data_IF_723184788259
#
_entry.id   IF_723184788259
#
_cell.length_a   1.000
_cell.length_b   1.000
_cell.length_c   1.000
_cell.angle_alpha   90.00
_cell.angle_beta   90.00
_cell.angle_gamma   90.00
#
_symmetry.space_group_name_H-M   'P 1'
#
loop_
_entity.id
_entity.type
_entity.pdbx_description
1 polymer ?
#
# COMPACT_ATOMS: atom_id res chain seq x y z
N UNK A 1 -8.13 -4.25 28.81
CA UNK A 1 -7.68 -3.87 27.46
C UNK A 1 -8.26 -4.63 26.19
N UNK A 2 -8.07 -3.55 24.45
CA UNK A 2 -8.40 -4.44 23.73
C UNK A 2 -7.29 -5.55 22.97
N UNK A 3 -7.66 -6.89 22.87
CA UNK A 3 -6.75 -7.55 22.31
C UNK A 3 -7.13 -7.72 20.77
N UNK A 4 -5.99 -8.19 19.88
CA UNK A 4 -6.47 -8.67 18.46
C UNK A 4 -6.11 -10.21 18.84
N UNK A 5 -7.52 -10.67 18.00
CA UNK A 5 -7.93 -12.14 17.84
C UNK A 5 -7.84 -13.06 16.32
N UNK A 6 -6.57 -13.11 16.21
CA UNK A 6 -6.55 -13.47 14.87
C UNK A 6 -7.85 -14.98 14.52
N UNK A 7 -8.28 -14.71 13.57
CA UNK A 7 -9.18 -16.24 12.68
C UNK A 7 -8.24 -17.42 12.73
N UNK A 8 -8.63 -18.51 12.41
CA UNK A 8 -8.38 -19.65 12.72
C UNK A 8 -8.37 -20.49 11.15
N UNK A 9 -7.46 -20.68 10.23
CA UNK A 9 -7.55 -21.46 9.11
C UNK A 9 -8.10 -22.53 9.39
N UNK A 10 -9.23 -22.87 8.45
CA UNK A 10 -9.50 -24.88 8.48
C UNK A 10 -8.56 -25.69 8.44
N UNK A 11 -8.82 -26.13 8.92
CA UNK A 11 -7.44 -27.57 8.73
C UNK A 11 -7.73 -28.27 7.45
N UNK A 12 -8.76 -28.25 6.70
CA UNK A 12 -9.24 -28.93 5.76
C UNK A 12 -8.49 -27.93 4.71
N UNK A 13 -8.00 -26.69 4.52
CA UNK A 13 -7.50 -26.18 3.76
C UNK A 13 -5.85 -26.23 3.71
N UNK A 14 -5.13 -26.90 3.14
CA UNK A 14 -3.90 -27.89 3.22
C UNK A 14 -2.50 -26.63 2.17
N UNK A 15 -2.95 -26.51 1.27
CA UNK A 15 -2.42 -25.80 0.94
C UNK A 15 -1.69 -24.36 1.07
N UNK A 16 -0.43 -24.09 1.00
CA UNK A 16 0.13 -23.04 1.95
C UNK A 16 -0.21 -21.68 1.35
N UNK A 17 -0.70 -21.79 0.36
CA UNK A 17 -1.14 -20.62 -0.81
C UNK A 17 -2.03 -19.97 -0.32
N UNK A 18 -3.09 -21.33 0.02
CA UNK A 18 -4.45 -20.70 -0.08
C UNK A 18 -4.80 -20.56 1.09
N UNK A 19 -4.11 -21.48 2.47
CA UNK A 19 -3.92 -20.99 4.10
C UNK A 19 -3.74 -19.68 3.95
N UNK A 20 -3.17 -19.15 3.22
CA UNK A 20 -2.28 -17.36 3.14
C UNK A 20 -3.75 -17.01 2.78
N UNK A 21 -3.96 -17.39 1.81
CA UNK A 21 -5.34 -16.39 1.08
C UNK A 21 -6.64 -16.18 2.34
N UNK A 22 -6.95 -17.33 2.65
CA UNK A 22 -7.94 -17.40 3.67
C UNK A 22 -7.51 -16.28 4.65
N UNK A 23 -6.69 -16.48 5.31
CA UNK A 23 -6.02 -15.94 6.44
C UNK A 23 -6.16 -14.19 6.31
N UNK A 24 -5.86 -13.78 5.00
CA UNK A 24 -5.38 -12.45 4.56
C UNK A 24 -7.03 -12.02 4.69
N UNK A 25 -8.04 -12.84 4.16
CA UNK A 25 -9.01 -12.49 3.51
C UNK A 25 -9.72 -12.50 5.24
N UNK A 26 -9.58 -13.10 5.78
CA UNK A 26 -10.59 -12.90 6.72
C UNK A 26 -9.62 -12.49 8.36
N UNK A 27 -8.58 -12.08 8.29
CA UNK A 27 -7.66 -11.03 8.97
C UNK A 27 -8.46 -10.53 10.06
N UNK A 28 -9.54 -9.27 9.50
CA UNK A 28 -10.00 -8.62 9.93
C UNK A 28 -11.08 -8.66 10.90
N UNK A 29 -11.85 -10.06 10.61
CA UNK A 29 -13.06 -10.47 10.56
C UNK A 29 -13.34 -10.79 12.38
N UNK A 30 -12.65 -10.46 12.77
CA UNK A 30 -12.80 -10.39 14.78
C UNK A 30 -12.46 -8.91 15.10
N UNK A 31 -12.18 -7.77 14.18
CA UNK A 31 -11.64 -6.54 15.00
C UNK A 31 -13.21 -6.14 14.74
N UNK A 32 -13.53 -5.00 15.93
CA UNK A 32 -14.37 -4.24 16.19
C UNK A 32 -13.59 -2.88 15.27
N UNK A 33 -14.28 -2.29 13.97
CA UNK A 33 -13.56 -0.94 13.69
C UNK A 33 -14.83 -0.23 14.34
N UNK A 34 -15.63 0.04 15.29
CA UNK A 34 -16.09 0.74 15.89
C UNK A 34 -15.83 0.98 16.90
N UNK A 35 -15.03 0.42 17.95
CA UNK A 35 -14.25 0.32 18.45
C UNK A 35 -12.80 1.31 18.91
N UNK A 36 -13.44 2.60 19.29
CA UNK A 36 -12.43 3.81 19.18
C UNK A 36 -11.33 3.35 19.88
N UNK A 37 -11.25 2.31 20.74
CA UNK A 37 -10.09 1.96 21.52
C UNK A 37 -9.10 2.00 21.33
N UNK A 38 -9.23 1.43 20.87
CA UNK A 38 -8.11 0.30 19.43
C UNK A 38 -7.18 1.61 18.90
N UNK A 39 -7.70 2.43 18.28
CA UNK A 39 -6.26 3.76 18.01
C UNK A 39 -5.67 3.95 19.06
N UNK A 40 -5.93 3.91 20.34
CA UNK A 40 -5.39 4.39 21.74
C UNK A 40 -4.32 3.09 22.28
N UNK A 41 -4.02 1.81 21.45
CA UNK A 41 -3.40 1.19 21.93
C UNK A 41 -2.33 0.37 20.66
N UNK A 42 -1.81 1.26 20.06
CA UNK A 42 -0.84 0.95 19.12
C UNK A 42 0.27 -0.11 19.19
N UNK A 43 0.09 -0.94 19.95
CA UNK A 43 0.73 -2.07 20.94
C UNK A 43 -0.16 -3.42 20.31
N UNK A 44 -1.50 -2.80 20.01
CA UNK A 44 -2.44 -4.03 19.75
C UNK A 44 -2.57 -3.69 18.23
N UNK A 45 -3.00 -2.74 17.73
CA UNK A 45 -3.68 -1.94 16.26
C UNK A 45 -2.29 -2.29 15.53
N UNK A 46 -1.42 -1.34 15.93
CA UNK A 46 0.02 -1.73 14.94
C UNK A 46 0.59 -2.60 14.68
N UNK A 47 0.87 -3.53 15.96
CA UNK A 47 1.49 -5.08 15.14
C UNK A 47 0.28 -5.42 14.60
N UNK A 48 -0.61 -5.84 14.95
CA UNK A 48 -1.53 -6.29 13.81
C UNK A 48 -1.72 -5.82 12.42
N UNK A 49 -1.88 -4.51 12.56
CA UNK A 49 -1.36 -3.99 10.88
C UNK A 49 -0.01 -4.68 10.19
N UNK A 50 0.99 -4.44 11.43
CA UNK A 50 2.21 -5.24 10.64
C UNK A 50 2.46 -6.18 10.17
N UNK A 51 1.71 -7.15 11.02
CA UNK A 51 1.59 -8.56 10.79
C UNK A 51 0.93 -8.88 9.15
N UNK A 52 -0.02 -7.99 9.20
CA UNK A 52 -0.71 -8.03 8.53
C UNK A 52 -0.26 -7.83 6.66
N UNK A 53 -0.09 -6.64 7.31
CA UNK A 53 1.59 -6.08 5.81
C UNK A 53 1.91 -7.29 5.53
N UNK A 54 2.98 -8.14 6.31
CA UNK A 54 3.90 -9.11 6.29
C UNK A 54 2.98 -10.60 5.62
N UNK A 55 2.14 -10.65 6.20
CA UNK A 55 0.84 -11.93 5.41
C UNK A 55 1.08 -11.58 3.68
N UNK A 56 1.10 -10.26 3.55
CA UNK A 56 0.60 -10.01 1.68
C UNK A 56 2.27 -10.63 0.68
N UNK A 57 3.06 -10.88 1.76
CA UNK A 57 4.16 -11.64 0.53
C UNK A 57 3.72 -12.93 0.32
N UNK A 58 2.62 -13.91 1.04
CA UNK A 58 2.39 -15.22 0.79
C UNK A 58 1.41 -15.05 0.06
N UNK A 59 0.56 -14.17 -0.59
CA UNK A 59 -0.62 -14.18 -1.21
C UNK A 59 -0.60 -13.60 -2.95
N UNK A 60 -1.14 -13.80 -3.79
CA UNK A 60 -1.26 -13.40 -4.94
C UNK A 60 -1.57 -11.41 -4.87
N UNK A 61 -1.08 -10.81 -5.69
CA UNK A 61 -1.51 -9.43 -6.27
C UNK A 61 -3.00 -8.95 -6.03
N UNK A 62 -3.81 -9.52 -6.59
CA UNK A 62 -5.69 -9.92 -6.24
C UNK A 62 -5.71 -10.21 -5.18
N UNK A 63 -5.42 -11.35 -4.30
CA UNK A 63 -5.91 -11.67 -2.82
C UNK A 63 -5.52 -10.37 -2.19
N UNK A 64 -4.40 -9.39 -1.96
CA UNK A 64 -3.63 -8.80 -1.75
C UNK A 64 -5.12 -7.06 -1.71
N UNK A 65 -4.86 -6.89 -3.25
CA UNK A 65 -6.28 -5.76 -3.66
C UNK A 65 -6.95 -5.85 -2.83
N UNK A 66 -7.86 -6.94 -3.07
CA UNK A 66 -9.19 -7.71 -2.54
C UNK A 66 -9.46 -7.55 -1.02
N UNK A 67 -8.49 -7.89 -0.35
CA UNK A 67 -8.35 -7.55 1.01
C UNK A 67 -8.16 -5.92 1.26
N UNK A 68 -7.35 -5.88 1.11
CA UNK A 68 -7.04 -4.14 1.28
C UNK A 68 -7.97 -3.18 1.20
N UNK A 69 -8.68 -3.24 0.15
CA UNK A 69 -9.95 -2.47 -0.07
C UNK A 69 -11.30 -2.70 0.90
N UNK A 70 -10.97 -4.33 1.47
CA UNK A 70 -11.86 -4.70 2.35
C UNK A 70 -11.87 -4.13 3.80
N UNK A 71 -10.87 -4.39 3.74
CA UNK A 71 -10.12 -3.88 4.88
C UNK A 71 -10.97 -2.13 4.90
N UNK A 72 -10.53 -1.26 4.41
CA UNK A 72 -10.41 0.20 4.37
C UNK A 72 -11.85 0.94 4.43
N UNK A 73 -13.07 -0.82 3.34
CA UNK A 73 -14.40 -0.19 3.62
C UNK A 73 -14.61 -0.67 4.83
N UNK A 74 -14.23 -1.73 5.28
CA UNK A 74 -14.84 -1.69 7.21
C UNK A 74 -14.47 -0.30 8.60
N UNK A 75 -12.96 0.39 7.96
CA UNK A 75 -12.53 1.32 9.05
C UNK A 75 -13.99 2.08 8.88
N UNK A 76 -14.79 2.67 7.78
CA UNK A 76 -15.29 3.34 7.31
C UNK A 76 -16.71 3.78 8.31
N UNK A 77 -16.78 2.49 9.45
CA UNK A 77 -17.49 2.58 10.17
C UNK A 77 -17.44 3.05 11.32
N UNK A 78 -16.46 4.10 11.60
CA UNK A 78 -15.69 5.76 12.29
C UNK A 78 -15.28 5.92 11.90
N UNK A 79 -15.21 7.51 11.65
CA UNK A 79 -14.35 8.36 11.05
C UNK A 79 -13.03 8.09 11.56
N UNK A 80 -12.76 8.21 12.98
CA UNK A 80 -11.72 8.58 13.28
C UNK A 80 -10.95 7.08 13.17
N UNK A 81 -11.82 5.65 12.94
CA UNK A 81 -11.28 4.70 12.68
C UNK A 81 -10.47 4.87 11.18
N UNK A 82 -10.93 5.58 10.67
CA UNK A 82 -10.70 5.78 8.86
C UNK A 82 -9.58 6.22 8.98
N UNK A 83 -9.79 7.50 9.22
CA UNK A 83 -8.33 8.41 9.64
C UNK A 83 -7.19 7.82 9.60
N UNK A 84 -7.20 6.94 11.31
CA UNK A 84 -6.50 6.36 12.00
C UNK A 84 -5.36 5.13 10.75
N UNK A 85 -6.58 4.29 10.21
CA UNK A 85 -6.13 3.25 9.37
C UNK A 85 -5.23 3.74 8.15
N UNK A 86 -6.36 4.97 7.63
CA UNK A 86 -5.48 5.70 6.07
C UNK A 86 -4.05 6.22 6.80
N UNK A 87 -3.55 6.72 7.59
CA UNK A 87 -2.55 7.55 8.22
C UNK A 87 -1.70 6.19 8.86
N UNK A 88 -1.91 5.14 8.92
CA UNK A 88 -1.12 3.70 9.50
C UNK A 88 -0.66 3.16 8.01
N UNK A 89 -1.56 3.37 7.40
CA UNK A 89 -1.17 2.76 5.91
C UNK A 89 0.02 3.68 5.11
N UNK A 90 -0.29 4.84 5.23
CA UNK A 90 0.94 6.17 4.85
C UNK A 90 2.12 5.77 5.74
N UNK A 91 1.83 5.66 6.76
CA UNK A 91 3.51 5.47 7.59
C UNK A 91 4.05 4.19 7.50
N UNK A 92 3.42 3.13 6.84
CA UNK A 92 3.60 1.78 6.96
C UNK A 92 4.58 1.95 5.38
N UNK A 93 3.48 2.23 4.72
CA UNK A 93 3.67 1.14 3.15
C UNK A 93 4.44 2.39 2.43
N UNK A 94 4.34 3.63 2.55
CA UNK A 94 4.36 4.69 1.16
C UNK A 94 6.16 5.61 2.30
N UNK A 95 6.20 5.64 3.42
CA UNK A 95 7.51 6.50 3.68
C UNK A 95 8.79 5.59 3.67
N UNK A 96 9.58 6.21 2.90
CA UNK A 96 10.67 5.34 2.34
C UNK A 96 11.52 5.01 3.10
N UNK A 97 11.66 5.72 4.21
CA UNK A 97 12.22 4.72 5.86
C UNK A 97 11.60 3.54 6.36
N UNK A 98 10.78 3.30 5.69
CA UNK A 98 9.73 2.03 6.62
C UNK A 98 10.15 0.65 5.90
N UNK A 99 10.41 0.17 7.20
CA UNK A 99 11.23 -1.23 6.88
C UNK A 99 9.67 -2.56 6.08
N UNK A 100 8.62 -1.59 6.52
CA UNK A 100 7.27 -2.45 5.53
C UNK A 100 7.01 -2.02 4.60
N UNK A 101 7.71 -0.49 3.75
CA UNK A 101 7.22 -0.28 2.50
C UNK A 101 6.76 -1.02 1.48
N UNK A 102 5.62 -1.02 0.71
CA UNK A 102 5.06 -1.80 -0.01
C UNK A 102 4.15 -0.74 -0.65
N UNK A 103 4.75 -0.16 -2.20
CA UNK A 103 4.01 0.15 -3.43
C UNK A 103 2.91 -0.52 -3.47
N UNK A 104 3.32 -1.86 -4.16
CA UNK A 104 1.68 -2.52 -4.79
C UNK A 104 0.80 -2.36 -3.45
N UNK A 105 0.83 -2.60 -2.21
CA UNK A 105 -0.23 -2.73 -1.13
C UNK A 105 -0.67 -1.08 -1.03
N UNK A 106 0.13 -0.29 -1.26
CA UNK A 106 -0.08 1.01 -1.35
C UNK A 106 -1.16 1.36 -2.50
N UNK A 107 -1.42 1.34 -3.25
CA UNK A 107 -1.76 1.32 -4.68
C UNK A 107 -3.39 0.93 -4.03
N UNK A 108 -3.35 -0.19 -3.29
CA UNK A 108 -4.83 -0.47 -3.32
C UNK A 108 -5.68 0.12 -2.39
N UNK A 109 -4.85 0.52 -0.86
CA UNK A 109 -5.04 1.83 -0.61
C UNK A 109 -5.73 2.79 -1.05
N UNK A 110 -4.93 3.61 -1.81
CA UNK A 110 -4.90 5.21 -2.69
C UNK A 110 -6.43 5.04 -3.78
N UNK A 111 -6.56 3.62 -4.22
CA UNK A 111 -7.08 3.02 -5.41
C UNK A 111 -8.61 3.27 -4.49
N UNK A 112 -8.90 2.71 -2.81
CA UNK A 112 -10.07 2.60 -2.57
C UNK A 112 -10.66 4.58 -1.87
N UNK A 113 -8.71 4.80 -1.60
CA UNK A 113 -9.66 5.99 -0.97
C UNK A 113 -9.92 7.21 -2.31
N UNK A 114 -9.35 7.08 -3.56
CA UNK A 114 -9.95 7.84 -4.40
C UNK A 114 -11.18 7.69 -5.06
N UNK A 115 -11.86 6.45 -4.31
CA UNK A 115 -12.93 5.85 -5.13
C UNK A 115 -14.03 5.86 -4.25
N UNK A 116 -13.79 6.23 -2.75
CA UNK A 116 -14.75 6.32 -1.53
C UNK A 116 -15.52 7.72 -1.79
N UNK A 117 -16.57 7.18 -1.07
CA UNK A 117 -18.06 8.07 -1.08
C UNK A 117 -17.72 8.62 0.25
N UNK A 118 -16.88 8.12 1.47
CA UNK A 118 -16.49 9.01 2.25
C UNK A 118 -15.56 10.09 2.64
N UNK A 119 -14.83 10.48 1.67
CA UNK A 119 -13.62 11.55 1.27
C UNK A 119 -14.88 12.44 0.27
N UNK A 120 -14.06 14.05 0.55
CA UNK A 120 -14.91 15.14 -0.26
C UNK A 120 -13.91 15.08 -1.57
N UNK A 121 -14.25 15.72 -2.78
CA UNK A 121 -13.39 16.06 -3.54
C UNK A 121 -12.06 16.39 -3.12
N UNK A 122 -12.25 17.37 -2.48
CA UNK A 122 -10.80 17.91 -1.77
C UNK A 122 -10.18 17.38 -1.33
N UNK A 123 -10.28 16.02 -0.53
CA UNK A 123 -9.76 15.29 0.41
C UNK A 123 -9.25 13.77 -0.84
N UNK A 124 -9.98 13.79 -1.82
CA UNK A 124 -9.14 12.64 -2.82
C UNK A 124 -8.15 13.00 -3.58
N UNK A 125 -8.01 14.58 -4.13
CA UNK A 125 -6.38 15.46 -4.77
C UNK A 125 -5.60 14.27 -3.99
N UNK A 126 -5.31 14.44 -3.39
CA UNK A 126 -3.86 14.03 -2.78
C UNK A 126 -3.36 12.52 -2.93
N UNK A 127 -4.40 11.67 -2.92
CA UNK A 127 -4.71 10.11 -2.87
C UNK A 127 -4.34 10.14 -4.62
N UNK A 128 -5.57 10.89 -5.10
CA UNK A 128 -5.32 10.64 -6.64
C UNK A 128 -4.21 11.24 -7.35
N UNK A 129 -3.55 12.05 -6.93
CA UNK A 129 -2.16 12.98 -7.18
C UNK A 129 -0.89 11.30 -6.95
N UNK A 130 -0.92 10.73 -5.78
CA UNK A 130 0.20 10.06 -5.40
C UNK A 130 -0.67 8.61 -5.87
N UNK A 131 -1.44 8.01 -6.52
CA UNK A 131 -1.54 7.06 -7.27
C UNK A 131 -1.63 7.10 -8.56
N UNK A 132 -1.42 8.43 -8.95
CA UNK A 132 -0.33 8.84 -10.45
C UNK A 132 0.77 8.28 -10.56
N UNK A 133 1.32 8.95 -9.28
CA UNK A 133 3.01 8.94 -9.51
C UNK A 133 3.34 7.70 -8.96
N UNK A 134 2.36 6.31 -8.44
CA UNK A 134 2.35 5.36 -7.99
C UNK A 134 2.58 4.15 -9.26
N UNK A 135 1.37 4.30 -10.20
CA UNK A 135 1.38 3.88 -11.51
C UNK A 135 2.35 4.14 -12.51
N UNK A 136 3.20 4.85 -11.97
CA UNK A 136 4.52 5.15 -13.05
C UNK A 136 5.49 4.17 -12.54
N UNK A 137 6.35 3.55 -13.05
CA UNK A 137 7.16 2.95 -13.33
C UNK A 137 7.31 1.60 -12.20
N UNK A 138 6.11 0.52 -12.40
CA UNK A 138 5.89 -0.21 -11.80
C UNK A 138 6.85 -1.40 -12.30
N UNK A 139 7.34 -1.97 -11.44
CA UNK A 139 8.19 -3.30 -11.89
C UNK A 139 7.43 -3.99 -12.84
N UNK A 140 7.99 -4.46 -14.00
CA UNK A 140 7.14 -5.18 -14.89
C UNK A 140 6.55 -4.39 -15.88
N UNK A 141 6.57 -3.08 -15.83
CA UNK A 141 5.71 -2.54 -16.53
C UNK A 141 6.54 -1.51 -17.44
N UNK A 142 6.47 -0.90 -18.54
CA UNK A 142 7.53 -0.06 -19.34
C UNK A 142 7.17 1.37 -18.41
N UNK A 143 8.48 1.76 -18.19
CA UNK A 143 8.82 2.80 -17.40
C UNK A 143 8.45 4.46 -18.33
N UNK A 144 8.06 4.90 -18.04
CA UNK A 144 7.79 6.32 -17.92
C UNK A 144 8.97 7.18 -18.90
N UNK A 145 8.75 7.26 -20.28
CA UNK A 145 9.55 7.93 -21.26
C UNK A 145 9.75 9.72 -20.82
N UNK A 146 10.81 10.35 -20.57
CA UNK A 146 11.20 12.23 -20.30
C UNK A 146 11.94 12.00 -20.99
N UNK A 147 12.28 13.73 -21.29
CA UNK A 147 13.26 14.37 -22.08
C UNK A 147 14.34 14.40 -21.18
N UNK A 148 15.80 14.40 -21.08
CA UNK A 148 17.00 14.76 -20.40
C UNK A 148 17.34 15.49 -21.43
N UNK A 149 18.66 16.89 -20.50
CA UNK A 149 19.38 17.58 -21.78
C UNK A 149 20.67 17.01 -20.84
N UNK A 150 21.80 17.18 -21.87
CA UNK A 150 23.36 16.59 -21.71
C UNK A 150 23.98 18.11 -21.76
N UNK A 151 25.08 17.97 -21.04
CA UNK A 151 25.56 19.15 -20.74
C UNK A 151 26.18 20.26 -22.02
N UNK A 152 26.02 19.51 -23.31
CA UNK A 152 26.18 20.16 -24.10
C UNK A 152 25.19 21.21 -24.90
N UNK A 153 24.23 21.06 -23.98
CA UNK A 153 22.87 21.12 -24.45
C UNK A 153 21.99 20.69 -25.51
N UNK A 154 21.82 19.28 -26.14
CA UNK A 154 21.16 18.82 -26.79
C UNK A 154 20.62 18.11 -26.10
N UNK A 155 19.31 17.75 -26.68
CA UNK A 155 18.35 16.50 -25.94
C UNK A 155 18.06 15.42 -26.52
N UNK A 156 17.67 14.56 -25.41
CA UNK A 156 17.32 13.16 -25.81
C UNK A 156 16.41 12.60 -25.39
N UNK A 157 15.47 11.46 -25.29
CA UNK A 157 14.23 10.86 -24.83
C UNK A 157 14.80 9.24 -24.35
N UNK A 158 14.76 9.23 -23.42
CA UNK A 158 14.87 7.77 -22.46
C UNK A 158 14.69 6.79 -23.59
N UNK A 159 13.64 6.01 -24.10
CA UNK A 159 13.52 5.44 -25.61
C UNK A 159 13.94 5.35 -26.37
N UNK A 160 15.00 6.10 -26.73
CA UNK A 160 15.84 6.62 -28.08
C UNK A 160 17.21 5.87 -27.58
N UNK A 161 17.40 5.47 -26.21
CA UNK A 161 18.51 4.41 -25.69
C UNK A 161 18.55 2.98 -25.97
N UNK A 162 19.46 2.80 -26.72
CA UNK A 162 19.69 1.46 -27.28
C UNK A 162 20.26 0.83 -26.77
N UNK A 163 19.67 -0.15 -25.39
CA UNK A 163 20.83 -0.76 -24.64
C UNK A 163 19.99 -2.09 -24.02
N UNK A 164 20.57 -3.37 -23.68
CA UNK A 164 19.68 -4.53 -23.10
C UNK A 164 19.67 -4.42 -21.46
N UNK A 165 20.26 -3.00 -20.68
CA UNK A 165 19.95 -2.81 -19.40
C UNK A 165 19.97 -0.84 -19.71
N UNK A 166 19.30 -0.46 -18.78
CA UNK A 166 19.35 1.00 -18.61
C UNK A 166 19.82 0.83 -17.50
N UNK A 167 20.66 1.71 -16.54
CA UNK A 167 20.65 1.98 -15.34
C UNK A 167 20.56 3.81 -15.35
N UNK A 168 19.56 3.98 -14.36
CA UNK A 168 19.07 5.68 -14.47
C UNK A 168 19.57 5.83 -12.72
N UNK A 169 20.95 6.57 -12.87
CA UNK A 169 21.10 7.10 -11.45
C UNK A 169 20.63 8.38 -11.34
N UNK A 170 20.17 8.56 -10.19
CA UNK A 170 19.29 10.59 -9.84
C UNK A 170 20.63 10.69 -8.68
N UNK A 171 21.03 11.85 -8.70
CA UNK A 171 21.51 12.30 -7.69
C UNK A 171 21.85 13.84 -7.98
N UNK A 172 21.85 14.51 -6.29
CA UNK A 172 22.05 15.58 -5.97
C UNK A 172 23.28 15.95 -6.27
N UNK A 173 23.76 17.00 -6.80
CA UNK A 173 25.33 17.32 -6.57
C UNK A 173 25.59 18.06 -5.40
N UNK A 174 24.71 19.26 -5.28
CA UNK A 174 25.03 19.80 -3.82
C UNK A 174 24.67 19.20 -2.52
N UNK A 175 24.10 17.69 -2.85
CA UNK A 175 24.09 16.55 -1.50
C UNK A 175 25.17 16.47 -1.08
N UNK A 176 25.97 16.87 0.78
CA UNK A 176 26.58 16.61 1.08
C UNK A 176 26.32 15.66 2.40
#
# INVERSE_FOLDING_TARGET
PPTFEMVSVPTLITDPVERAEYLVKHYWDKFDFKDTTYIHEPQVTEQALSNYIDLMNYVSPAAMSSSVKAMMKQTEQDSAMFQYFSEMMEKYLYDPNSPLRNEEMYIAVLEYLTESSSLSDVEKIRPAHLLELALKNRIGTPATDFTYTLANGQTGKLYNIKADYLLLFFYNPDCH
#
